data_IF_983350124310
#
_entry.id   IF_983350124310
#
_cell.length_a   1.000
_cell.length_b   1.000
_cell.length_c   1.000
_cell.angle_alpha   90.00
_cell.angle_beta   90.00
_cell.angle_gamma   90.00
#
_symmetry.space_group_name_H-M   'P 1'
#
loop_
_entity.id
_entity.type
_entity.pdbx_description
1 polymer ?
#
# COMPACT_ATOMS: atom_id res chain seq x y z
N UNK A 1 -7.59 -11.89 22.47
CA UNK A 1 -7.62 -9.85 22.08
C UNK A 1 -6.60 -9.47 21.14
N UNK A 2 -5.44 -9.85 21.31
CA UNK A 2 -4.25 -9.58 20.82
C UNK A 2 -4.20 -9.74 19.25
N UNK A 3 -4.25 -11.32 19.39
CA UNK A 3 -4.33 -11.94 17.81
C UNK A 3 -5.56 -11.31 16.71
N UNK A 4 -6.49 -11.38 17.26
CA UNK A 4 -7.75 -10.30 16.67
C UNK A 4 -7.52 -9.44 15.98
N UNK A 5 -6.70 -8.32 16.73
CA UNK A 5 -6.04 -7.01 16.29
C UNK A 5 -4.74 -7.18 15.48
N UNK A 6 -3.88 -8.05 15.75
CA UNK A 6 -3.17 -8.68 14.42
C UNK A 6 -3.72 -8.71 13.06
N UNK A 7 -4.41 -9.87 13.21
CA UNK A 7 -5.12 -10.19 12.39
C UNK A 7 -5.95 -8.88 11.64
N UNK A 8 -6.65 -7.88 12.46
CA UNK A 8 -7.09 -6.61 11.64
C UNK A 8 -5.85 -6.11 10.96
N UNK A 9 -4.86 -5.81 11.65
CA UNK A 9 -3.79 -5.12 11.21
C UNK A 9 -3.14 -5.90 9.48
N UNK A 10 -3.00 -7.00 9.68
CA UNK A 10 -3.25 -7.75 8.44
C UNK A 10 -3.87 -7.54 7.48
N UNK A 11 -5.40 -7.01 7.59
CA UNK A 11 -5.78 -6.93 6.29
C UNK A 11 -5.92 -5.81 6.00
N UNK A 12 -5.81 -5.19 7.19
CA UNK A 12 -5.78 -3.62 7.20
C UNK A 12 -4.06 -3.25 5.97
N UNK A 13 -2.90 -3.92 5.98
CA UNK A 13 -1.96 -4.03 5.17
C UNK A 13 -2.00 -4.67 4.14
N UNK A 14 -2.55 -5.12 3.94
CA UNK A 14 -3.10 -5.68 2.31
C UNK A 14 -3.95 -5.09 1.50
N UNK A 15 -4.81 -4.28 2.31
CA UNK A 15 -5.84 -3.31 1.55
C UNK A 15 -4.97 -1.78 1.06
N UNK A 16 -3.84 -1.37 2.26
CA UNK A 16 -3.49 -0.40 2.07
C UNK A 16 -2.06 -0.60 0.80
N UNK A 17 -1.43 -1.77 0.99
CA UNK A 17 -0.73 -2.62 -0.72
C UNK A 17 -1.39 -2.14 -1.61
N UNK A 18 -2.50 -3.10 -1.75
CA UNK A 18 -3.14 -2.94 -2.93
C UNK A 18 -3.26 -1.47 -3.23
N UNK A 19 -4.15 -0.82 -2.52
CA UNK A 19 -4.10 0.72 -2.89
C UNK A 19 -2.99 1.67 -3.09
N UNK A 20 -2.26 1.79 -2.51
CA UNK A 20 -0.65 1.99 -2.59
C UNK A 20 -0.16 1.77 -4.13
N UNK A 21 -0.24 0.53 -4.69
CA UNK A 21 0.55 0.01 -5.50
C UNK A 21 0.02 0.59 -6.92
N UNK A 22 -1.64 0.24 -6.86
CA UNK A 22 -2.40 0.73 -7.41
C UNK A 22 -2.39 2.32 -7.65
N UNK A 23 -2.74 3.08 -6.86
CA UNK A 23 -2.18 4.77 -7.05
C UNK A 23 -0.90 5.14 -7.37
N UNK A 24 0.56 4.28 -7.59
CA UNK A 24 1.41 4.53 -7.50
C UNK A 24 1.60 4.54 -9.21
N UNK A 25 1.36 3.22 -9.60
CA UNK A 25 0.46 2.91 -11.27
C UNK A 25 0.19 4.12 -11.85
N UNK A 26 -1.36 4.27 -11.06
CA UNK A 26 -1.72 5.48 -11.67
C UNK A 26 -0.72 7.02 -11.52
N UNK A 27 -0.35 7.52 -10.94
CA UNK A 27 0.24 8.60 -10.67
C UNK A 27 1.51 8.51 -11.56
N UNK A 28 1.91 7.50 -12.54
CA UNK A 28 2.68 7.75 -13.65
C UNK A 28 2.05 7.02 -15.06
N UNK A 29 1.01 7.17 -15.35
CA UNK A 29 0.22 6.32 -16.20
C UNK A 29 0.48 7.29 -17.50
N UNK A 30 1.24 6.99 -18.60
CA UNK A 30 1.59 7.19 -19.59
C UNK A 30 1.18 6.07 -20.83
N UNK A 31 0.15 7.66 -21.37
CA UNK A 31 -0.98 6.85 -22.38
C UNK A 31 -0.02 7.01 -23.71
N UNK A 32 -0.07 6.26 -24.51
CA UNK A 32 0.56 5.83 -25.76
C UNK A 32 -1.19 6.45 -26.58
N UNK A 33 -0.74 7.40 -27.37
CA UNK A 33 -1.95 8.20 -28.16
C UNK A 33 -1.27 8.59 -29.57
N UNK A 34 -2.18 7.70 -30.66
CA UNK A 34 -0.72 7.31 -31.82
C UNK A 34 0.35 7.97 -31.99
N UNK A 35 1.09 7.19 -31.09
CA UNK A 35 2.57 7.47 -31.08
C UNK A 35 3.20 8.49 -30.38
N UNK A 36 2.73 9.20 -29.77
CA UNK A 36 2.98 10.09 -29.04
C UNK A 36 2.24 9.61 -27.61
N UNK A 37 4.43 9.56 -26.34
CA UNK A 37 4.16 8.98 -25.24
C UNK A 37 3.41 10.51 -24.29
N UNK A 38 2.51 10.46 -23.99
CA UNK A 38 2.11 11.49 -23.11
C UNK A 38 2.20 11.01 -22.36
N UNK A 39 3.17 11.59 -20.91
CA UNK A 39 3.71 11.03 -19.46
C UNK A 39 2.76 12.63 -18.64
N UNK A 40 2.16 11.62 -18.12
CA UNK A 40 1.27 12.25 -16.82
C UNK A 40 1.83 11.79 -15.87
N UNK A 41 2.60 12.40 -15.12
CA UNK A 41 3.19 12.20 -13.54
C UNK A 41 2.38 13.37 -12.71
N UNK A 42 1.74 12.59 -11.83
CA UNK A 42 1.25 13.02 -10.55
C UNK A 42 1.88 13.31 -9.18
N UNK A 43 2.77 13.74 -9.38
CA UNK A 43 3.43 14.15 -8.06
C UNK A 43 3.04 13.84 -6.65
N UNK A 44 1.49 14.36 -6.43
CA UNK A 44 1.20 14.72 -5.22
C UNK A 44 0.82 13.20 -5.32
N UNK A 45 0.16 12.39 -5.45
CA UNK A 45 -0.48 11.02 -5.81
C UNK A 45 0.40 10.19 -5.42
N UNK A 46 1.16 10.52 -6.43
CA UNK A 46 2.50 9.30 -6.43
C UNK A 46 3.36 9.34 -4.99
N UNK A 47 3.66 10.75 -3.89
CA UNK A 47 3.86 10.66 -2.82
C UNK A 47 2.78 10.09 -1.81
N UNK A 48 1.05 10.39 -2.03
CA UNK A 48 0.55 9.71 -1.14
C UNK A 48 0.68 8.34 -1.34
N UNK A 49 0.60 7.72 -2.65
CA UNK A 49 1.12 6.43 -2.91
C UNK A 49 2.26 5.83 -1.57
N UNK A 50 3.33 6.34 -1.99
CA UNK A 50 4.59 6.01 -0.82
C UNK A 50 4.09 5.60 0.47
N UNK A 51 3.21 7.00 1.01
CA UNK A 51 3.41 6.74 2.07
C UNK A 51 2.11 5.69 2.40
N UNK A 52 1.03 5.28 1.59
CA UNK A 52 0.39 3.93 1.73
C UNK A 52 0.80 2.98 1.90
N UNK A 53 1.96 2.72 0.98
CA UNK A 53 3.47 1.17 1.08
C UNK A 53 3.95 1.24 2.29
N UNK A 54 4.57 2.76 2.54
CA UNK A 54 4.90 2.34 4.00
C UNK A 54 4.20 2.02 5.45
N UNK A 55 3.12 2.59 5.03
CA UNK A 55 1.59 2.24 6.40
C UNK A 55 1.65 0.88 5.88
N UNK A 56 1.21 0.21 4.77
CA UNK A 56 0.91 -0.84 4.56
C UNK A 56 2.47 -2.22 5.04
N UNK A 57 3.61 -2.01 5.17
CA UNK A 57 5.03 -2.31 5.66
C UNK A 57 4.86 -2.11 6.97
N UNK A 58 4.90 -1.28 8.11
CA UNK A 58 4.08 -1.06 9.28
C UNK A 58 3.68 -1.92 9.56
N UNK A 59 2.33 -1.80 9.32
CA UNK A 59 1.27 -2.55 9.77
C UNK A 59 1.40 -4.42 9.42
N UNK A 60 2.10 -4.98 8.27
CA UNK A 60 2.13 -6.12 7.70
C UNK A 60 3.14 -6.64 9.05
N UNK A 61 3.79 -5.83 9.56
CA UNK A 61 5.37 -5.99 10.46
C UNK A 61 4.52 -6.64 11.87
N UNK A 62 3.83 -5.21 12.45
CA UNK A 62 2.80 -4.84 13.49
C UNK A 62 2.01 -6.38 13.45
N UNK A 63 1.18 -6.29 12.69
CA UNK A 63 0.47 -7.27 12.26
C UNK A 63 0.71 -8.81 13.09
N UNK A 64 1.91 -9.36 12.08
CA UNK A 64 2.86 -10.20 12.14
C UNK A 64 2.76 -10.57 13.76
N UNK A 65 3.83 -9.43 14.37
CA UNK A 65 4.11 -9.89 15.90
C UNK A 65 3.60 -9.78 16.87
N UNK A 66 2.38 -9.06 16.55
CA UNK A 66 1.02 -8.79 17.43
C UNK A 66 0.25 -10.68 17.66
N UNK A 67 0.45 -11.14 16.38
CA UNK A 67 -0.70 -12.41 15.98
C UNK A 67 0.32 -13.15 16.54
N UNK A 68 2.02 -13.18 16.46
CA UNK A 68 2.18 -14.08 16.93
C UNK A 68 2.67 -14.12 18.62
N UNK A 69 2.56 -13.06 19.02
CA UNK A 69 3.05 -12.76 20.72
C UNK A 69 1.51 -13.64 21.47
N UNK A 70 0.75 -13.50 20.81
CA UNK A 70 -0.48 -14.05 21.43
C UNK A 70 -0.83 -16.23 21.27
N UNK A 71 0.45 -16.46 20.80
CA UNK A 71 0.37 -17.93 20.38
C UNK A 71 1.84 -18.51 21.58
N UNK A 72 2.30 -17.26 22.65
CA UNK A 72 3.15 -17.76 23.58
C UNK A 72 2.48 -17.82 25.10
#
# INVERSE_FOLDING_TARGET
>A
MKRIIGILLLLLAVYLGYTGITSFSESTSSVDVLGVELKAEDKQQKNTSYLYLGFAVIAAIGGIVLAKSDNK
#
